data_IF_288226534320
#
_entry.id   IF_288226534320
#
_cell.length_a   1.000
_cell.length_b   1.000
_cell.length_c   1.000
_cell.angle_alpha   90.00
_cell.angle_beta   90.00
_cell.angle_gamma   90.00
#
_symmetry.space_group_name_H-M   'P 1'
#
loop_
_entity.id
_entity.type
_entity.pdbx_description
1 polymer ?
#
# COMPACT_ATOMS: atom_id res chain seq x y z
N UNK A 1 7.53 -0.19 5.97
CA UNK A 1 6.86 -1.26 6.02
C UNK A 1 6.01 -1.48 6.63
N UNK A 2 4.57 -1.99 5.58
CA UNK A 2 3.50 -1.82 6.81
C UNK A 2 2.94 -3.66 6.45
N UNK A 3 2.42 -3.68 7.04
CA UNK A 3 1.83 -4.99 7.52
C UNK A 3 0.35 -5.14 6.83
N UNK A 4 -0.49 -5.46 6.06
CA UNK A 4 -1.87 -5.65 6.30
C UNK A 4 -2.70 -6.90 6.13
N UNK A 5 -1.86 -8.16 6.30
CA UNK A 5 -2.21 -9.72 6.02
C UNK A 5 -3.32 -9.70 7.16
N UNK A 6 -3.98 -10.89 6.86
CA UNK A 6 -5.32 -11.19 7.73
C UNK A 6 -6.74 -10.10 7.85
N UNK A 7 -6.55 -8.92 6.73
CA UNK A 7 -6.74 -7.51 6.50
C UNK A 7 -7.83 -7.77 6.26
N UNK A 8 -9.28 -7.39 5.91
CA UNK A 8 -9.57 -7.46 4.40
C UNK A 8 -10.10 -6.14 4.36
N UNK A 9 -10.57 -5.55 2.87
CA UNK A 9 -11.05 -4.37 2.48
C UNK A 9 -11.80 -3.77 3.54
N UNK A 10 -11.51 -2.40 3.52
CA UNK A 10 -11.03 -1.93 3.28
C UNK A 10 -9.32 -1.14 4.18
N UNK A 11 -9.01 -2.35 5.04
CA UNK A 11 -8.06 -1.85 6.11
C UNK A 11 -6.90 -1.71 5.48
N UNK A 12 -6.47 -2.66 4.30
CA UNK A 12 -5.38 -2.73 3.55
C UNK A 12 -4.80 -0.96 3.46
N UNK A 13 -5.91 -0.57 2.23
CA UNK A 13 -5.53 0.70 1.98
C UNK A 13 -5.62 1.75 3.07
N UNK A 14 -6.57 2.15 4.02
CA UNK A 14 -6.63 2.68 4.90
C UNK A 14 -4.95 2.89 5.95
N UNK A 15 -4.48 1.68 5.72
CA UNK A 15 -3.28 1.95 7.05
C UNK A 15 -2.19 2.33 5.47
N UNK A 16 -2.51 1.84 4.42
CA UNK A 16 -1.62 2.55 3.48
C UNK A 16 -1.41 4.23 3.45
N UNK A 17 -3.23 4.56 3.16
CA UNK A 17 -3.02 6.22 3.46
C UNK A 17 -2.72 6.94 4.54
N UNK A 18 -2.92 6.15 5.53
CA UNK A 18 -2.34 6.76 7.31
C UNK A 18 -0.35 6.59 6.74
N UNK A 19 0.06 5.91 6.50
CA UNK A 19 1.55 6.18 6.26
C UNK A 19 1.96 7.45 5.33
N UNK A 20 0.95 7.22 4.51
CA UNK A 20 1.67 8.14 3.46
C UNK A 20 1.22 10.04 4.07
N UNK A 21 0.25 9.88 4.60
CA UNK A 21 -0.19 11.29 5.17
C UNK A 21 0.82 11.53 6.35
N UNK A 22 1.35 10.72 6.95
CA UNK A 22 2.28 11.05 8.43
C UNK A 22 3.25 10.99 8.00
N UNK A 23 3.87 11.64 6.46
CA UNK A 23 4.91 11.27 5.74
C UNK A 23 6.17 10.07 6.00
N UNK A 24 5.44 9.10 6.30
CA UNK A 24 6.30 7.72 7.00
C UNK A 24 6.70 7.23 5.81
N UNK A 25 7.38 7.02 5.67
CA UNK A 25 8.78 6.46 3.97
C UNK A 25 8.82 7.39 2.69
N UNK A 26 9.87 8.45 3.24
CA UNK A 26 10.47 9.63 1.72
C UNK A 26 10.76 8.42 1.25
N UNK A 27 11.47 7.57 1.07
CA UNK A 27 11.79 6.52 0.26
C UNK A 27 11.05 5.27 -0.32
N UNK A 28 11.19 4.46 -1.23
CA UNK A 28 10.48 3.35 -1.73
C UNK A 28 10.38 2.11 -0.32
N UNK A 29 9.32 2.08 0.11
CA UNK A 29 8.41 0.97 0.99
C UNK A 29 7.55 -0.21 0.50
N UNK A 30 8.02 -1.10 1.51
CA UNK A 30 6.89 -2.36 0.83
C UNK A 30 5.38 -2.24 1.78
N UNK A 31 4.77 -2.75 1.18
CA UNK A 31 3.32 -3.09 2.11
C UNK A 31 2.81 -5.00 1.80
N UNK A 32 2.54 -5.37 2.53
CA UNK A 32 1.91 -6.84 2.69
C UNK A 32 0.62 -7.06 3.15
N UNK A 33 0.13 -7.53 1.99
CA UNK A 33 -1.93 -7.50 2.06
C UNK A 33 -2.07 -8.88 0.94
N UNK A 34 -3.03 -9.29 1.68
CA UNK A 34 -2.86 -10.78 1.15
C UNK A 34 -4.58 -10.90 0.72
N UNK A 35 -5.49 -9.70 1.01
CA UNK A 35 -6.62 -9.93 0.34
C UNK A 35 -6.56 -9.59 -1.04
N UNK A 36 -7.38 -10.05 -1.73
CA UNK A 36 -7.81 -10.16 -3.33
C UNK A 36 -8.05 -8.74 -3.67
N UNK A 37 -8.36 -8.11 -3.11
CA UNK A 37 -8.84 -6.58 -3.29
C UNK A 37 -8.01 -5.48 -2.94
N UNK A 38 -7.15 -6.02 -2.50
CA UNK A 38 -6.17 -5.16 -1.53
C UNK A 38 -5.27 -4.45 -2.72
N UNK A 39 -5.00 -5.08 -3.99
CA UNK A 39 -4.28 -4.51 -5.31
C UNK A 39 -4.69 -3.44 -5.30
N UNK A 40 -5.95 -3.36 -5.80
CA UNK A 40 -7.13 -1.97 -6.68
C UNK A 40 -7.28 -0.73 -5.79
N UNK A 41 -7.49 -1.21 -4.59
CA UNK A 41 -7.83 -0.12 -3.27
C UNK A 41 -5.93 0.52 -3.18
N UNK A 42 -5.40 -0.04 -2.77
CA UNK A 42 -4.10 0.31 -2.42
C UNK A 42 -3.63 0.93 -3.65
N UNK A 43 -3.69 1.12 -4.95
CA UNK A 43 -3.14 1.77 -6.40
C UNK A 43 -3.79 3.12 -6.61
N UNK A 44 -5.40 2.69 -5.77
CA UNK A 44 -5.70 4.22 -5.96
C UNK A 44 -5.02 5.28 -4.49
N UNK A 45 -5.45 4.65 -4.12
CA UNK A 45 -4.67 5.43 -2.64
C UNK A 45 -3.29 5.89 -2.68
N UNK A 46 -2.06 4.89 -3.04
CA UNK A 46 -0.89 5.33 -3.79
C UNK A 46 -0.89 6.98 -4.55
N UNK A 47 -1.73 6.45 -5.91
CA UNK A 47 -1.73 7.96 -7.12
C UNK A 47 -2.49 8.76 -6.43
N UNK A 48 -3.68 8.49 -5.45
CA UNK A 48 -4.05 9.90 -4.95
C UNK A 48 -2.93 10.67 -3.79
N UNK A 49 -1.62 10.06 -3.78
CA UNK A 49 -1.03 10.73 -2.81
C UNK A 49 0.21 10.58 -4.15
N UNK A 50 0.42 10.95 -5.12
CA UNK A 50 1.72 11.25 -5.65
C UNK A 50 2.37 10.36 -5.78
N UNK A 51 1.90 8.91 -5.33
CA UNK A 51 3.09 7.33 -5.13
C UNK A 51 2.35 6.58 -6.79
N UNK A 52 3.35 5.73 -6.58
CA UNK A 52 2.90 4.41 -7.37
C UNK A 52 3.52 2.97 -7.04
N UNK A 53 2.48 2.14 -6.88
CA UNK A 53 1.95 0.73 -6.80
C UNK A 53 2.23 -0.09 -7.33
N UNK A 54 3.72 -0.88 -6.78
CA UNK A 54 4.31 -1.91 -7.96
C UNK A 54 3.83 -3.23 -7.24
N UNK A 55 3.08 -4.32 -7.63
CA UNK A 55 2.83 -5.51 -6.93
C UNK A 55 4.21 -6.55 -7.20
N UNK A 56 4.21 -7.08 -6.70
CA UNK A 56 5.21 -7.77 -5.92
C UNK A 56 4.79 -9.52 -6.27
N UNK A 57 5.49 -10.55 -6.03
CA UNK A 57 4.86 -11.69 -5.91
C UNK A 57 4.42 -11.96 -4.23
N UNK A 58 3.51 -12.84 -4.36
CA UNK A 58 3.55 -13.60 -2.85
C UNK A 58 3.02 -12.63 -1.65
N UNK A 59 1.39 -11.58 -2.47
CA UNK A 59 0.79 -10.80 -1.72
C UNK A 59 1.44 -9.74 -1.21
N UNK A 60 2.87 -9.29 -1.44
CA UNK A 60 3.87 -7.96 -1.69
C UNK A 60 3.87 -6.93 -2.62
N UNK A 61 3.73 -5.82 -2.45
CA UNK A 61 3.42 -4.55 -2.86
C UNK A 61 4.59 -3.54 -2.61
N UNK A 62 5.38 -2.70 -3.32
CA UNK A 62 5.78 -1.59 -3.17
C UNK A 62 5.50 -0.27 -3.91
N UNK A 63 5.84 0.60 -2.63
CA UNK A 63 5.25 2.00 -2.83
C UNK A 63 6.41 2.74 -2.91
N UNK A 64 6.47 3.45 -4.39
CA UNK A 64 7.68 4.05 -4.63
C UNK A 64 7.02 5.80 -5.07
N UNK A 65 7.84 6.97 -4.40
CA UNK A 65 7.78 8.04 -5.22
C UNK A 65 7.58 7.97 -6.60
N UNK A 66 6.81 9.55 -6.74
CA UNK A 66 6.39 9.66 -8.54
C UNK A 66 7.62 9.98 -8.98
#
# INVERSE_FOLDING_TARGET
MIDARGLRCPWPALRLARALRQGEHPEPFEVLADDPNAEREMRAVAEAAGRRLIRLADARFEVHPA
#
